data_IF_658032383338
#
_entry.id   IF_658032383338
#
_cell.length_a   1.000
_cell.length_b   1.000
_cell.length_c   1.000
_cell.angle_alpha   90.00
_cell.angle_beta   90.00
_cell.angle_gamma   90.00
#
_symmetry.space_group_name_H-M   'P 1'
#
loop_
_entity.id
_entity.type
_entity.pdbx_description
1 polymer ?
#
# COMPACT_ATOMS: atom_id res chain seq x y z
N UNK A 1 -20.19 9.92 -4.49
CA UNK A 1 -20.60 8.51 -4.19
C UNK A 1 -19.53 7.72 -3.43
N UNK A 2 -19.78 7.44 -2.50
CA UNK A 2 -19.15 6.65 -1.03
C UNK A 2 -18.48 5.64 -1.66
N UNK A 3 -16.97 5.11 -1.74
CA UNK A 3 -16.11 3.83 -2.26
C UNK A 3 -15.81 3.12 -1.57
N UNK A 4 -15.55 1.65 -1.44
CA UNK A 4 -15.40 1.46 0.06
C UNK A 4 -13.38 0.91 -0.12
N UNK A 5 -13.46 1.28 0.50
CA UNK A 5 -11.70 1.86 1.13
C UNK A 5 -10.83 -0.06 1.49
N UNK A 6 -9.92 0.01 0.19
CA UNK A 6 -9.23 -0.98 0.90
C UNK A 6 -7.95 -1.21 0.53
N UNK A 7 -6.80 -2.04 1.10
CA UNK A 7 -5.31 -2.52 0.94
C UNK A 7 -5.57 -3.67 0.62
N UNK A 8 -4.89 -3.70 -0.94
CA UNK A 8 -4.94 -5.34 -1.81
C UNK A 8 -3.66 -5.48 -1.42
N UNK A 9 -3.17 -6.93 -1.04
CA UNK A 9 -1.80 -7.81 -1.36
C UNK A 9 -1.72 -8.05 -2.96
N UNK A 10 -1.09 -6.86 -3.72
CA UNK A 10 -0.62 -7.25 -4.87
C UNK A 10 0.68 -8.72 -5.00
N UNK A 11 1.16 -9.21 -3.86
CA UNK A 11 2.54 -9.75 -4.10
C UNK A 11 1.94 -11.46 -4.98
N UNK A 12 3.00 -11.55 -5.61
CA UNK A 12 2.69 -12.40 -7.02
C UNK A 12 1.59 -12.51 -7.72
N UNK A 13 0.91 -11.48 -7.67
CA UNK A 13 -0.71 -11.14 -8.72
C UNK A 13 0.07 -10.57 -10.12
N UNK A 14 -0.71 -10.74 -10.94
CA UNK A 14 -0.85 -10.65 -12.61
C UNK A 14 -1.99 -9.12 -12.17
N UNK A 15 -0.98 -8.22 -12.92
CA UNK A 15 -2.05 -6.62 -13.43
C UNK A 15 -1.63 -6.42 -14.44
N UNK A 16 -2.84 -5.90 -14.97
CA UNK A 16 -2.67 -5.42 -16.29
C UNK A 16 -1.72 -3.44 -16.76
N UNK A 17 -1.63 -3.16 -17.43
CA UNK A 17 -1.57 -1.64 -17.51
C UNK A 17 -1.73 -1.58 -19.11
N UNK A 18 -2.37 -0.94 -19.76
CA UNK A 18 -2.97 -0.74 -21.02
C UNK A 18 -2.48 1.02 -21.38
N UNK A 19 -1.26 1.23 -22.08
CA UNK A 19 -0.84 2.32 -22.35
C UNK A 19 0.66 2.34 -21.56
N UNK A 20 1.71 3.44 -22.67
CA UNK A 20 2.61 3.41 -22.30
C UNK A 20 3.34 5.19 -22.44
N UNK A 21 2.73 5.52 -21.95
CA UNK A 21 3.25 7.29 -21.33
C UNK A 21 3.62 7.22 -19.77
N UNK A 22 3.66 8.19 -19.40
CA UNK A 22 3.91 8.80 -18.00
C UNK A 22 3.20 8.42 -16.95
N UNK A 23 1.95 8.47 -17.25
CA UNK A 23 1.08 8.00 -16.23
C UNK A 23 1.01 6.13 -16.09
N UNK A 24 1.27 5.48 -16.96
CA UNK A 24 1.16 4.22 -17.26
C UNK A 24 2.54 3.91 -16.60
N UNK A 25 3.28 4.76 -16.74
CA UNK A 25 4.89 4.09 -16.08
C UNK A 25 4.49 4.62 -14.56
N UNK A 26 3.90 5.43 -14.20
CA UNK A 26 4.28 5.58 -13.37
C UNK A 26 3.16 4.95 -11.80
N UNK A 27 2.25 3.86 -12.69
CA UNK A 27 1.32 3.13 -12.22
C UNK A 27 2.13 1.55 -12.47
N UNK A 28 2.76 1.16 -13.23
CA UNK A 28 3.85 0.72 -13.44
C UNK A 28 4.44 0.13 -12.00
N UNK A 29 5.14 1.25 -11.77
CA UNK A 29 6.24 1.56 -10.88
C UNK A 29 5.52 1.15 -9.35
N UNK A 30 4.40 1.85 -8.80
CA UNK A 30 3.50 1.43 -7.78
C UNK A 30 3.23 -0.41 -7.90
N UNK A 31 2.46 -1.00 -9.18
CA UNK A 31 2.13 -1.86 -8.94
C UNK A 31 3.90 -2.84 -8.83
N UNK A 32 4.96 -2.84 -9.65
CA UNK A 32 5.76 -3.27 -9.28
C UNK A 32 6.53 -3.56 -7.52
N UNK A 33 6.28 -1.95 -7.31
CA UNK A 33 6.86 -1.95 -5.21
C UNK A 33 5.59 -2.80 -4.52
N UNK A 34 4.37 -2.83 -4.97
CA UNK A 34 3.44 -3.99 -4.18
C UNK A 34 3.81 -5.52 -4.63
N UNK A 35 4.56 -6.11 -5.62
CA UNK A 35 5.51 -7.12 -5.47
C UNK A 35 4.39 -7.52 -6.72
N UNK A 36 3.49 -6.84 -8.08
CA UNK A 36 2.66 -7.50 -8.46
C UNK A 36 3.59 -7.93 -9.83
N UNK A 37 3.17 -8.81 -10.60
CA UNK A 37 3.64 -9.34 -12.01
C UNK A 37 2.51 -8.69 -13.05
N UNK A 38 3.54 -7.19 -14.01
CA UNK A 38 2.89 -6.47 -13.99
C UNK A 38 3.02 -6.39 -16.04
N UNK A 39 2.01 -7.07 -16.28
CA UNK A 39 2.18 -6.59 -17.90
C UNK A 39 1.63 -5.63 -18.49
N UNK A 40 2.33 -4.95 -19.51
CA UNK A 40 2.01 -3.39 -19.71
C UNK A 40 1.88 -3.85 -21.25
N UNK A 41 0.93 -3.37 -22.32
CA UNK A 41 0.43 -3.46 -23.57
C UNK A 41 0.23 -1.60 -23.87
N UNK A 42 0.85 -1.61 -24.96
CA UNK A 42 1.34 -0.04 -25.68
C UNK A 42 1.65 -0.14 -26.99
N UNK A 43 1.58 0.94 -27.56
CA UNK A 43 1.96 1.17 -29.17
C UNK A 43 3.32 1.48 -28.94
N UNK A 44 3.81 2.06 -28.38
CA UNK A 44 4.79 2.47 -28.37
C UNK A 44 5.51 3.28 -25.81
N UNK A 45 6.53 3.31 -25.48
CA UNK A 45 6.80 3.30 -24.27
C UNK A 45 7.45 4.60 -24.24
N UNK A 46 7.15 5.63 -23.26
CA UNK A 46 8.40 6.65 -22.99
C UNK A 46 9.50 6.21 -22.31
N UNK A 47 10.50 7.22 -22.14
CA UNK A 47 11.73 7.09 -21.29
C UNK A 47 11.80 6.29 -20.32
N UNK A 48 10.64 6.76 -19.10
CA UNK A 48 10.86 5.84 -18.10
C UNK A 48 10.33 4.87 -17.95
N UNK A 49 10.24 4.01 -19.01
CA UNK A 49 10.06 2.37 -18.64
C UNK A 49 11.20 2.02 -19.03
N UNK A 50 12.37 2.81 -19.57
CA UNK A 50 13.96 2.29 -19.37
C UNK A 50 14.29 1.50 -18.40
N UNK A 51 13.32 2.62 -17.12
CA UNK A 51 13.87 2.32 -15.75
C UNK A 51 13.40 1.14 -15.50
N UNK A 52 12.73 0.21 -15.73
CA UNK A 52 11.43 -0.63 -15.07
C UNK A 52 11.62 -1.61 -16.12
N UNK A 53 12.16 -1.50 -17.73
CA UNK A 53 12.39 -2.65 -18.36
C UNK A 53 13.39 -4.33 -17.69
N UNK A 54 14.36 -3.60 -16.73
CA UNK A 54 15.25 -4.43 -15.94
C UNK A 54 14.32 -5.25 -15.03
N UNK A 55 13.26 -4.82 -14.64
CA UNK A 55 12.13 -5.52 -14.00
C UNK A 55 12.00 -6.87 -14.67
N UNK A 56 12.62 -8.15 -13.56
CA UNK A 56 12.02 -9.34 -14.10
C UNK A 56 10.40 -9.82 -13.57
N UNK A 57 9.95 -8.37 -13.42
CA UNK A 57 8.28 -9.43 -13.00
C UNK A 57 7.50 -7.99 -13.78
N UNK A 58 8.18 -7.36 -15.05
CA UNK A 58 7.54 -6.73 -15.89
C UNK A 58 7.64 -7.03 -17.31
N UNK A 59 6.39 -7.35 -17.35
CA UNK A 59 6.74 -7.43 -19.13
C UNK A 59 6.01 -6.61 -19.95
N UNK A 60 6.76 -5.87 -21.14
CA UNK A 60 6.05 -4.99 -22.08
C UNK A 60 5.99 -5.61 -22.89
N UNK A 61 4.78 -5.11 -23.95
CA UNK A 61 3.86 -5.93 -24.92
C UNK A 61 3.62 -4.68 -25.62
N UNK A 62 4.54 -4.33 -26.81
CA UNK A 62 4.64 -3.15 -28.02
C UNK A 62 3.67 -3.75 -29.14
N UNK A 63 2.25 -3.47 -28.53
CA UNK A 63 1.50 -3.49 -29.35
C UNK A 63 0.21 -2.83 -29.71
N UNK A 64 -0.63 -2.38 -30.26
CA UNK A 64 -2.37 -2.28 -30.31
C UNK A 64 -2.60 -3.01 -29.23
N UNK A 65 -4.09 -2.55 -28.13
CA UNK A 65 -4.60 -3.52 -27.42
C UNK A 65 -5.73 -4.26 -28.08
N UNK A 66 -5.73 -5.35 -27.52
CA UNK A 66 -6.39 -6.31 -27.93
C UNK A 66 -7.08 -7.17 -27.18
N UNK A 67 -7.94 -8.21 -27.13
CA UNK A 67 -8.35 -8.86 -26.33
C UNK A 67 -8.07 -10.23 -26.42
N UNK A 68 -7.28 -10.10 -27.35
CA UNK A 68 -6.30 -11.19 -27.04
C UNK A 68 -5.18 -11.39 -26.48
N UNK A 69 -4.51 -10.71 -26.26
CA UNK A 69 -3.24 -10.19 -25.30
C UNK A 69 -3.23 -9.79 -23.95
N UNK A 70 -4.86 -10.28 -23.35
CA UNK A 70 -5.53 -9.97 -21.90
C UNK A 70 -4.72 -11.50 -21.23
N UNK A 71 -3.69 -10.65 -20.15
CA UNK A 71 -3.26 -11.91 -19.40
C UNK A 71 -4.46 -12.95 -18.03
N UNK A 72 -4.35 -14.23 -18.82
CA UNK A 72 -5.01 -15.32 -18.52
C UNK A 72 -5.39 -14.96 -16.78
N UNK A 73 -4.95 -14.51 -15.75
CA UNK A 73 -4.87 -13.93 -14.56
C UNK A 73 -4.97 -12.61 -14.58
N UNK A 74 -5.69 -11.85 -13.93
CA UNK A 74 -5.73 -10.35 -13.62
C UNK A 74 -6.59 -10.18 -12.77
N UNK A 75 -5.84 -8.95 -11.54
CA UNK A 75 -6.42 -8.70 -10.49
C UNK A 75 -6.77 -7.43 -10.79
N UNK A 76 -5.88 -6.38 -10.94
CA UNK A 76 -6.02 -4.76 -11.41
C UNK A 76 -5.95 -4.75 -13.29
N UNK A 77 -6.67 -3.49 -13.27
CA UNK A 77 -6.74 -3.14 -14.54
C UNK A 77 -6.13 -1.45 -14.55
N UNK A 78 -5.24 -1.05 -15.19
CA UNK A 78 -4.92 0.47 -15.29
C UNK A 78 -4.97 0.14 -16.76
N UNK A 79 -6.36 1.08 -17.39
CA UNK A 79 -6.82 2.02 -18.25
C UNK A 79 -5.96 3.28 -18.69
N UNK A 80 -4.60 3.82 -19.20
CA UNK A 80 -3.82 5.06 -18.86
C UNK A 80 -3.68 5.37 -20.63
N UNK A 81 -4.46 5.17 -21.56
CA UNK A 81 -4.48 5.26 -22.90
C UNK A 81 -4.77 7.09 -23.05
N UNK A 82 -4.57 7.08 -23.81
CA UNK A 82 -4.98 8.83 -24.55
C UNK A 82 -5.88 8.97 -25.71
N UNK A 83 -6.16 7.47 -25.85
CA UNK A 83 -7.99 7.41 -26.73
C UNK A 83 -8.59 6.89 -25.68
N UNK A 84 -9.92 7.89 -25.26
CA UNK A 84 -10.76 7.11 -24.53
C UNK A 84 -11.65 5.87 -25.25
N UNK A 85 -11.83 5.93 -26.30
CA UNK A 85 -12.21 4.45 -26.77
C UNK A 85 -11.53 3.08 -26.79
N UNK A 86 -9.99 3.01 -26.71
CA UNK A 86 -9.70 2.46 -25.88
C UNK A 86 -9.72 2.19 -24.62
N UNK A 87 -9.65 3.21 -23.63
CA UNK A 87 -9.75 3.06 -22.47
C UNK A 87 -11.41 2.47 -21.95
N UNK A 88 -11.85 2.79 -22.96
CA UNK A 88 -13.39 2.28 -22.57
C UNK A 88 -13.43 0.86 -22.88
N UNK A 89 -12.94 -0.12 -24.26
CA UNK A 89 -12.63 -1.28 -24.42
C UNK A 89 -12.25 -2.09 -22.98
N UNK A 90 -11.17 -1.39 -22.75
CA UNK A 90 -10.31 -1.79 -21.63
C UNK A 90 -11.59 -2.09 -20.32
N UNK A 91 -12.14 -1.16 -20.00
CA UNK A 91 -13.22 -0.73 -19.22
C UNK A 91 -14.01 -2.34 -19.16
N UNK A 92 -14.55 -2.01 -20.19
CA UNK A 92 -15.46 -3.22 -20.73
C UNK A 92 -14.79 -4.45 -20.49
N UNK A 93 -13.59 -4.98 -21.10
CA UNK A 93 -12.85 -6.59 -21.16
C UNK A 93 -12.71 -6.58 -19.36
N UNK A 94 -12.45 -5.94 -18.65
CA UNK A 94 -12.05 -6.26 -17.42
C UNK A 94 -13.43 -6.23 -16.27
N UNK A 95 -14.85 -5.12 -16.80
CA UNK A 95 -15.60 -5.33 -16.23
C UNK A 95 -16.45 -7.21 -16.79
N UNK A 96 -16.39 -7.68 -18.33
CA UNK A 96 -16.42 -9.01 -18.49
C UNK A 96 -15.51 -9.68 -17.69
N UNK A 97 -14.64 -9.97 -16.99
CA UNK A 97 -13.73 -10.62 -16.11
C UNK A 97 -14.28 -10.43 -15.07
N UNK A 98 -14.43 -9.70 -14.44
CA UNK A 98 -14.81 -9.31 -13.13
C UNK A 98 -13.86 -8.51 -12.28
N UNK A 99 -12.71 -8.14 -12.96
CA UNK A 99 -11.31 -7.42 -13.15
C UNK A 99 -11.94 -5.84 -12.03
N UNK A 100 -10.94 -5.09 -11.35
CA UNK A 100 -11.27 -4.11 -11.03
C UNK A 100 -9.93 -3.38 -11.90
N UNK A 101 -10.75 -2.34 -12.89
CA UNK A 101 -10.11 -1.56 -13.61
C UNK A 101 -10.05 0.44 -13.55
N UNK A 102 -8.98 0.53 -12.92
CA UNK A 102 -9.23 2.54 -13.27
C UNK A 102 -8.72 2.96 -14.68
N UNK A 103 -9.46 3.74 -14.86
CA UNK A 103 -9.85 4.37 -16.00
C UNK A 103 -8.56 5.89 -15.44
N UNK A 104 -7.29 6.13 -16.06
CA UNK A 104 -6.67 7.34 -16.09
C UNK A 104 -7.97 9.34 -16.39
N UNK A 105 -8.52 9.57 -15.73
CA UNK A 105 -8.92 11.09 -15.79
C UNK A 105 -10.54 10.51 -16.19
N UNK A 106 -11.04 9.81 -15.68
CA UNK A 106 -12.24 9.39 -16.09
C UNK A 106 -12.53 8.47 -14.94
N UNK A 107 -12.77 9.02 -13.87
CA UNK A 107 -12.61 7.90 -12.48
C UNK A 107 -14.25 7.88 -12.08
N UNK A 108 -15.13 8.26 -12.80
CA UNK A 108 -16.71 8.02 -12.83
C UNK A 108 -17.06 6.95 -13.41
N UNK A 109 -16.43 6.44 -14.36
CA UNK A 109 -16.59 4.88 -14.96
C UNK A 109 -15.32 3.99 -14.33
N UNK A 110 -14.57 4.50 -13.86
CA UNK A 110 -13.49 2.97 -12.89
C UNK A 110 -14.30 2.73 -11.91
N UNK A 111 -13.81 1.44 -11.85
CA UNK A 111 -14.73 0.23 -10.43
C UNK A 111 -13.44 0.87 -9.45
N UNK A 112 -12.71 1.42 -9.58
CA UNK A 112 -11.58 1.84 -8.24
C UNK A 112 -11.04 2.87 -8.57
N UNK A 113 -10.38 3.43 -7.61
CA UNK A 113 -9.82 5.24 -8.25
C UNK A 113 -7.84 4.59 -7.28
N UNK A 114 -7.05 5.28 -7.92
CA UNK A 114 -5.78 5.16 -7.68
C UNK A 114 -6.11 6.43 -6.30
N UNK A 115 -6.22 6.16 -4.70
CA UNK A 115 -5.95 7.58 -3.89
C UNK A 115 -4.67 7.76 -4.02
N UNK A 116 -4.34 9.44 -2.81
CA UNK A 116 -3.49 9.87 -2.67
C UNK A 116 -3.04 9.07 -1.31
N UNK A 117 -1.60 8.53 -1.56
CA UNK A 117 -0.67 7.44 -0.68
C UNK A 117 0.02 8.64 0.29
N UNK A 118 0.63 8.33 1.74
CA UNK A 118 1.91 8.41 2.15
C UNK A 118 2.31 7.06 2.23
N UNK A 119 3.46 6.94 2.12
CA UNK A 119 4.28 6.17 2.96
C UNK A 119 5.29 6.03 3.89
N UNK A 120 5.34 5.84 5.20
CA UNK A 120 6.35 6.18 5.97
C UNK A 120 6.38 4.28 6.11
N UNK A 121 6.55 3.35 6.08
CA UNK A 121 6.97 2.01 6.64
C UNK A 121 7.36 1.42 7.89
N UNK A 122 6.43 1.02 8.54
CA UNK A 122 5.26 0.05 8.70
C UNK A 122 3.88 0.47 7.96
N UNK A 123 4.13 2.21 8.54
CA UNK A 123 3.01 3.05 8.50
C UNK A 123 2.17 3.27 6.84
N UNK A 124 1.02 2.72 6.28
CA UNK A 124 0.46 3.21 5.04
C UNK A 124 -0.44 3.95 5.11
N UNK A 125 -1.19 5.15 4.51
CA UNK A 125 -2.38 5.95 4.57
C UNK A 125 -2.24 6.35 3.10
N UNK A 126 -3.81 5.74 2.99
CA UNK A 126 -4.25 6.02 1.49
C UNK A 126 -5.74 7.21 1.91
N UNK A 127 -5.77 8.09 1.24
CA UNK A 127 -6.95 9.44 1.28
C UNK A 127 -7.22 9.58 0.19
N UNK A 128 -8.77 10.31 -0.13
CA UNK A 128 -9.42 10.78 -1.02
C UNK A 128 -10.39 11.94 -0.63
N UNK A 129 -10.57 12.75 -1.16
CA UNK A 129 -11.34 13.87 -0.80
C UNK A 129 -12.66 14.03 -2.16
N UNK A 130 -13.53 13.06 -2.44
CA UNK A 130 -13.87 13.12 -3.09
C UNK A 130 -13.75 14.05 -4.81
N UNK A 131 -12.44 13.54 -5.10
CA UNK A 131 -11.81 14.18 -6.49
C UNK A 131 -11.76 15.43 -6.28
N UNK A 132 -11.57 15.95 -5.12
CA UNK A 132 -11.03 17.50 -5.01
C UNK A 132 -9.35 17.08 -4.77
N UNK A 133 -8.54 17.50 -6.04
CA UNK A 133 -6.85 17.00 -6.13
C UNK A 133 -6.16 18.24 -5.19
N UNK A 134 -6.86 19.56 -5.15
CA UNK A 134 -6.10 20.39 -4.21
C UNK A 134 -6.39 20.29 -2.94
N UNK A 135 -7.50 19.96 -2.63
CA UNK A 135 -7.51 19.59 -1.08
C UNK A 135 -7.04 18.45 -0.57
N UNK A 136 -7.20 17.42 -1.31
CA UNK A 136 -6.48 15.92 -1.33
C UNK A 136 -4.54 16.33 -0.73
N UNK A 137 -3.99 16.83 -1.91
CA UNK A 137 -2.72 17.28 -1.47
C UNK A 137 -2.48 18.24 -0.27
N UNK A 138 -3.27 18.88 0.20
CA UNK A 138 -3.47 19.93 1.57
C UNK A 138 -3.38 19.03 2.63
N UNK A 139 -4.49 17.90 2.33
CA UNK A 139 -4.82 16.80 3.64
C UNK A 139 -3.67 15.73 3.85
N UNK A 140 -3.19 15.50 2.46
CA UNK A 140 -1.81 14.47 2.74
C UNK A 140 -0.36 15.33 3.34
N UNK A 141 -0.63 16.49 2.85
CA UNK A 141 0.45 17.34 3.93
C UNK A 141 -0.10 16.82 5.11
N UNK A 142 -0.70 17.02 5.54
CA UNK A 142 -1.45 17.64 7.75
C UNK A 142 -1.18 16.91 8.00
N UNK A 143 -1.55 14.90 7.08
CA UNK A 143 -1.29 13.88 7.79
C UNK A 143 -0.21 13.32 7.99
N UNK A 144 0.90 13.75 7.05
CA UNK A 144 1.74 13.36 7.21
C UNK A 144 3.06 14.12 7.99
N UNK A 145 2.41 15.17 8.42
CA UNK A 145 3.05 15.94 9.47
C UNK A 145 2.79 15.33 11.04
N UNK A 146 1.51 14.71 10.99
CA UNK A 146 0.99 14.06 12.03
C UNK A 146 1.63 13.01 12.77
N UNK A 147 2.00 12.27 11.22
CA UNK A 147 3.09 11.06 11.64
C UNK A 147 3.84 11.09 12.79
N UNK A 148 3.73 10.22 13.51
CA UNK A 148 5.42 10.66 14.40
C UNK A 148 6.71 9.71 13.58
N UNK A 149 7.92 10.39 13.85
CA UNK A 149 8.97 9.84 13.30
C UNK A 149 9.33 8.63 13.86
N UNK A 150 8.75 8.42 14.91
CA UNK A 150 10.30 7.02 15.34
C UNK A 150 8.50 6.08 15.25
N UNK A 151 7.18 6.59 14.34
CA UNK A 151 6.51 4.89 14.39
C UNK A 151 7.23 4.08 13.76
N UNK A 152 7.96 4.16 13.17
CA UNK A 152 8.63 2.82 12.16
C UNK A 152 9.43 2.22 13.09
N UNK A 153 9.91 2.78 14.05
CA UNK A 153 10.88 1.56 15.28
C UNK A 153 10.01 1.10 16.42
N UNK A 154 8.88 1.92 17.00
CA UNK A 154 7.92 1.91 17.68
C UNK A 154 6.71 0.73 16.89
N UNK A 155 6.79 0.45 15.79
CA UNK A 155 6.12 -0.35 15.21
C UNK A 155 6.62 -1.61 15.24
N UNK A 156 8.53 -1.98 15.06
CA UNK A 156 9.36 -2.87 15.00
C UNK A 156 8.58 -3.46 16.67
N UNK A 157 9.46 -2.86 17.05
CA UNK A 157 9.30 -2.97 18.67
C UNK A 157 8.00 -3.82 19.10
N UNK A 158 6.85 -3.15 19.04
CA UNK A 158 5.62 -3.68 19.30
C UNK A 158 5.36 -4.99 18.36
N UNK A 159 6.07 -5.46 17.22
CA UNK A 159 5.78 -6.37 16.50
C UNK A 159 6.42 -7.95 17.48
N UNK A 160 7.42 -7.12 17.59
CA UNK A 160 8.93 -8.10 19.20
C UNK A 160 7.79 -8.47 20.02
N UNK A 161 6.89 -7.85 20.54
CA UNK A 161 6.08 -8.22 21.79
C UNK A 161 4.40 -9.02 21.73
N UNK A 162 4.06 -8.60 20.23
CA UNK A 162 2.57 -8.79 19.91
C UNK A 162 2.27 -10.13 20.01
N UNK A 163 3.17 -11.03 19.73
CA UNK A 163 2.20 -12.43 20.12
C UNK A 163 2.37 -12.87 21.53
N UNK A 164 2.84 -12.30 22.51
CA UNK A 164 3.32 -13.03 23.55
C UNK A 164 2.14 -12.09 24.30
N UNK A 165 1.62 -10.96 24.33
CA UNK A 165 0.84 -10.08 24.85
C UNK A 165 -0.74 -10.68 24.48
N UNK A 166 -0.41 -11.19 23.50
CA UNK A 166 -1.47 -12.05 22.75
C UNK A 166 -1.87 -13.23 23.71
N UNK A 167 -0.95 -14.35 24.08
CA UNK A 167 -0.61 -14.66 24.84
C UNK A 167 -0.49 -15.21 25.88
N UNK A 168 -1.67 -13.85 26.75
CA UNK A 168 -1.73 -13.42 28.14
C UNK A 168 -3.16 -13.65 28.57
N UNK A 169 -3.15 -14.13 29.46
CA UNK A 169 -4.51 -14.21 29.67
C UNK A 169 -5.22 -12.94 30.16
N UNK A 170 -5.16 -11.69 29.74
CA UNK A 170 -5.73 -10.29 29.98
C UNK A 170 -6.80 -9.93 29.03
N UNK A 171 -7.52 -9.49 29.53
CA UNK A 171 -8.86 -8.37 28.63
C UNK A 171 -8.23 -8.16 27.89
N UNK A 172 -9.12 -7.73 26.80
CA UNK A 172 -8.87 -6.92 25.45
C UNK A 172 -8.62 -5.83 25.75
N UNK A 173 -9.69 -5.49 26.90
CA UNK A 173 -9.12 -3.25 26.94
C UNK A 173 -7.87 -3.75 27.99
N UNK A 174 -7.27 -4.55 28.49
CA UNK A 174 -6.04 -4.79 29.71
C UNK A 174 -4.76 -4.92 28.35
N UNK A 175 -5.34 -5.31 26.76
CA UNK A 175 -4.27 -5.30 26.23
C UNK A 175 -4.38 -4.18 25.34
N UNK A 176 -5.21 -3.54 25.03
CA UNK A 176 -5.68 -2.10 24.50
C UNK A 176 -4.74 -1.16 25.59
N UNK A 177 -4.96 -1.17 26.90
CA UNK A 177 -4.47 -0.34 27.35
C UNK A 177 -2.90 -0.48 27.48
N UNK A 178 -2.30 -1.60 27.57
CA UNK A 178 -0.90 -1.88 27.01
C UNK A 178 -0.07 -1.51 25.98
N UNK A 179 -0.80 -1.36 24.83
CA UNK A 179 -0.74 -0.69 23.51
C UNK A 179 -0.61 0.79 23.44
N UNK A 180 -1.53 1.43 24.38
CA UNK A 180 -1.70 2.60 24.50
C UNK A 180 -0.72 3.30 25.61
N UNK A 181 -0.07 2.87 26.32
CA UNK A 181 0.93 3.38 27.72
C UNK A 181 2.17 3.23 26.25
N UNK A 182 2.70 1.57 25.69
CA UNK A 182 3.79 1.61 24.65
C UNK A 182 3.77 2.72 23.68
N UNK A 183 2.54 3.07 23.17
CA UNK A 183 3.13 4.04 21.79
C UNK A 183 3.61 5.66 22.87
N UNK A 184 3.00 5.73 24.00
CA UNK A 184 3.23 6.72 24.44
C UNK A 184 4.42 7.06 25.40
N UNK A 185 5.41 5.99 25.62
CA UNK A 185 6.27 5.74 26.46
C UNK A 185 7.54 6.53 26.16
N UNK A 186 8.19 7.52 27.20
CA UNK A 186 8.97 8.23 27.02
C UNK A 186 10.52 7.57 26.73
N UNK A 187 10.49 6.32 27.95
CA UNK A 187 11.53 5.91 27.73
C UNK A 187 11.73 4.70 26.40
N UNK A 188 11.24 4.60 25.89
CA UNK A 188 10.93 3.94 24.55
C UNK A 188 11.17 4.78 23.55
N UNK A 189 10.86 6.16 23.78
CA UNK A 189 11.20 7.34 22.59
C UNK A 189 12.66 7.88 22.76
N UNK A 190 13.27 7.25 24.39
CA UNK A 190 14.38 7.83 24.55
C UNK A 190 15.78 6.92 23.77
N UNK A 191 15.29 5.78 23.85
CA UNK A 191 15.83 4.36 23.71
C UNK A 191 15.74 4.15 21.44
N UNK A 192 14.82 4.42 20.90
CA UNK A 192 15.07 4.27 20.10
C UNK A 192 15.83 5.15 18.99
N UNK A 193 16.66 6.39 19.70
CA UNK A 193 17.57 7.15 18.73
C UNK A 193 18.66 6.72 18.84
N UNK A 194 19.49 5.43 20.47
CA UNK A 194 20.61 4.88 20.52
C UNK A 194 20.96 3.86 19.53
N UNK A 195 19.56 3.15 18.90
CA UNK A 195 20.38 2.13 17.90
C UNK A 195 21.15 0.97 18.74
N UNK A 196 20.76 0.76 20.23
CA UNK A 196 21.09 -0.24 20.55
C UNK A 196 20.01 -1.19 21.11
N UNK A 197 20.26 -2.31 20.06
CA UNK A 197 19.43 -3.66 20.14
C UNK A 197 19.06 -4.54 21.70
N UNK A 198 20.17 -4.57 22.41
CA UNK A 198 20.28 -5.03 23.51
C UNK A 198 19.86 -4.05 24.36
N UNK A 199 20.08 -3.01 24.87
CA UNK A 199 18.80 -2.44 25.55
C UNK A 199 17.66 -2.11 25.05
N UNK A 200 17.37 -1.82 24.01
CA UNK A 200 16.41 -1.81 23.53
C UNK A 200 14.80 -3.30 23.56
N UNK A 201 15.69 -4.72 23.52
CA UNK A 201 15.07 -5.48 23.84
C UNK A 201 15.55 -6.45 25.42
N UNK A 202 15.68 -5.80 26.27
CA UNK A 202 16.07 -5.90 27.74
C UNK A 202 14.71 -4.82 28.58
N UNK A 203 14.47 -3.86 28.13
CA UNK A 203 13.41 -3.17 28.12
C UNK A 203 11.98 -3.62 27.37
N UNK A 204 11.76 -4.12 26.08
CA UNK A 204 10.81 -4.66 25.84
C UNK A 204 10.42 -5.89 26.81
N UNK A 205 11.53 -6.87 27.51
CA UNK A 205 11.22 -8.12 28.49
C UNK A 205 10.97 -7.56 29.50
N UNK A 206 11.53 -5.99 30.12
CA UNK A 206 10.63 -5.85 31.70
C UNK A 206 9.45 -5.03 31.65
N UNK A 207 9.33 -4.61 29.84
CA UNK A 207 7.79 -4.23 29.54
C UNK A 207 6.43 -5.17 29.91
N UNK A 208 6.82 -6.99 29.17
CA UNK A 208 6.56 -7.63 29.03
C UNK A 208 6.40 -8.29 30.24
N UNK A 209 7.06 -8.48 31.08
CA UNK A 209 7.56 -9.43 32.57
C UNK A 209 6.31 -8.17 33.50
N UNK A 210 6.36 -6.71 33.42
CA UNK A 210 5.06 -6.34 34.31
C UNK A 210 3.94 -6.20 34.05
N UNK A 211 3.61 -6.51 32.18
CA UNK A 211 1.96 -6.82 31.67
C UNK A 211 2.02 -7.97 32.35
N UNK A 212 2.55 -9.46 32.42
CA UNK A 212 2.45 -10.72 32.69
C UNK A 212 2.31 -10.88 33.97
N UNK A 213 3.10 -10.42 34.94
CA UNK A 213 2.71 -10.12 36.23
C UNK A 213 1.43 -10.04 37.19
N UNK A 214 0.79 -8.99 35.96
CA UNK A 214 -0.68 -8.58 36.45
C UNK A 214 -1.37 -9.51 36.16
N UNK A 215 -1.05 -9.96 35.14
CA UNK A 215 -2.30 -10.72 33.63
C UNK A 215 -2.02 -12.30 33.70
N UNK A 216 -1.09 -13.11 33.88
CA UNK A 216 -0.49 -14.45 34.08
C UNK A 216 -0.32 -14.55 32.48
N UNK A 217 0.15 -15.60 32.17
CA UNK A 217 0.56 -16.17 30.44
C UNK A 217 -0.17 -17.71 30.82
N UNK A 218 -0.62 -17.89 29.75
CA UNK A 218 -1.56 -19.32 29.44
C UNK A 218 -0.53 -20.64 29.80
#
# INVERSE_FOLDING_TARGET
>A
MLRYPLFCDLRGKTCLVVGGGEVAAHKCRALLQAGAYVTVIARGFCGDFTALAENPHLTLTEAAFDAALWPQECWLVFAATDSPEVNQQVLEQANARHCFCNVTDAPENASFISPATIDVPPVQVALTCGGNPVYTQFLKHRIMQAIPGDAPVKLRAAARLREQVKATRASRDAKRLFWQKFFTDTALEQLLPLEDDELLTDYLNYLLAQFTEEHGTY
#
